data_IF_713021097351
#
_entry.id   IF_713021097351
#
_cell.length_a   1.000
_cell.length_b   1.000
_cell.length_c   1.000
_cell.angle_alpha   90.00
_cell.angle_beta   90.00
_cell.angle_gamma   90.00
#
_symmetry.space_group_name_H-M   'P 1'
#
loop_
_entity.id
_entity.type
_entity.pdbx_description
1 polymer ?
#
# COMPACT_ATOMS: atom_id res chain seq x y z
N UNK A 1 -22.64 -3.76 1.02
CA UNK A 1 -22.02 -3.44 0.15
C UNK A 1 -20.63 -3.62 0.05
N UNK A 2 -20.28 -4.77 -0.21
CA UNK A 2 -19.01 -5.88 -0.16
C UNK A 2 -17.42 -4.99 -0.66
N UNK A 3 -17.89 -4.01 -1.69
CA UNK A 3 -16.89 -3.30 -1.98
C UNK A 3 -16.09 -2.86 -0.87
N UNK A 4 -17.05 -1.90 0.24
CA UNK A 4 -16.50 -1.45 1.54
C UNK A 4 -16.09 -2.34 2.69
N UNK A 5 -16.35 -3.06 2.54
CA UNK A 5 -15.99 -4.66 3.60
C UNK A 5 -14.29 -4.67 2.97
N UNK A 6 -14.14 -4.78 2.01
CA UNK A 6 -12.97 -5.28 1.50
C UNK A 6 -12.04 -4.29 1.23
N UNK A 7 -12.08 -2.64 0.82
CA UNK A 7 -11.50 -1.91 1.28
C UNK A 7 -10.71 -1.75 2.40
N UNK A 8 -11.84 -2.08 3.96
CA UNK A 8 -11.72 -1.75 4.92
C UNK A 8 -10.37 -3.33 5.60
N UNK A 9 -11.04 -4.05 4.90
CA UNK A 9 -9.85 -5.27 5.58
C UNK A 9 -8.53 -5.28 4.93
N UNK A 10 -8.32 -4.78 3.46
CA UNK A 10 -7.11 -4.38 2.99
C UNK A 10 -6.49 -3.38 3.74
N UNK A 11 -6.99 -2.24 3.79
CA UNK A 11 -6.67 -1.38 4.86
C UNK A 11 -6.02 -1.69 6.28
N UNK A 12 -6.71 -2.67 6.62
CA UNK A 12 -6.53 -3.17 8.53
C UNK A 12 -5.44 -3.96 8.81
N UNK A 13 -5.02 -4.84 7.05
CA UNK A 13 -3.52 -5.69 6.77
C UNK A 13 -2.56 -5.01 6.64
N UNK A 14 -2.73 -3.95 5.59
CA UNK A 14 -1.77 -3.40 5.17
C UNK A 14 -1.09 -1.80 5.69
N UNK A 15 -2.37 -1.14 6.48
CA UNK A 15 -2.06 0.13 6.92
C UNK A 15 -1.76 0.76 5.81
N UNK A 16 -2.00 0.98 4.25
CA UNK A 16 -1.59 1.44 3.27
C UNK A 16 -3.18 2.35 2.88
N UNK A 17 -3.04 3.86 2.69
CA UNK A 17 -3.44 4.82 2.50
C UNK A 17 -3.39 5.48 1.09
N UNK A 18 -4.35 5.00 -0.14
CA UNK A 18 -3.58 5.10 -1.63
C UNK A 18 -3.68 6.61 -1.97
N UNK A 19 -3.21 7.36 -2.59
CA UNK A 19 -3.14 8.33 -3.23
C UNK A 19 -3.95 8.24 -4.36
N UNK A 20 -5.49 8.45 -4.36
CA UNK A 20 -6.10 8.29 -6.09
C UNK A 20 -6.08 9.28 -6.68
N UNK A 21 -5.42 10.22 -6.43
CA UNK A 21 -5.44 11.72 -7.34
C UNK A 21 -4.17 12.07 -8.28
N UNK A 22 -2.83 10.88 -7.80
CA UNK A 22 -1.71 11.03 -8.95
C UNK A 22 -2.06 10.01 -9.95
N UNK A 23 -0.96 10.11 -10.74
CA UNK A 23 -1.15 9.65 -11.94
C UNK A 23 -1.38 7.94 -12.34
N UNK A 24 -1.83 6.98 -13.19
CA UNK A 24 -2.12 6.09 -13.29
C UNK A 24 -0.80 5.26 -13.69
N UNK A 25 0.42 5.73 -14.06
CA UNK A 25 1.71 4.94 -13.91
C UNK A 25 2.34 5.23 -12.68
N UNK A 26 2.17 5.70 -11.47
CA UNK A 26 2.34 6.27 -10.39
C UNK A 26 1.60 5.54 -9.23
N UNK A 27 2.32 4.71 -8.71
CA UNK A 27 1.44 3.78 -7.08
C UNK A 27 1.63 4.87 -5.97
N UNK A 28 0.93 5.16 -5.53
CA UNK A 28 1.45 6.62 -4.16
C UNK A 28 0.45 6.35 -2.98
N UNK A 29 1.45 6.16 -2.24
CA UNK A 29 0.36 6.17 -0.79
C UNK A 29 0.95 6.37 0.52
N UNK A 30 0.81 6.37 1.51
CA UNK A 30 1.25 6.46 2.60
C UNK A 30 1.07 5.42 3.53
N UNK A 31 2.26 4.59 4.43
CA UNK A 31 1.98 3.27 4.98
C UNK A 31 1.86 3.67 6.48
N UNK A 32 1.27 3.20 7.09
CA UNK A 32 0.68 3.75 8.81
C UNK A 32 1.44 2.63 9.64
N UNK A 33 2.39 2.62 9.37
CA UNK A 33 3.25 1.66 10.71
C UNK A 33 3.08 1.90 12.02
N UNK A 34 3.80 1.48 13.27
CA UNK A 34 3.65 1.45 14.48
C UNK A 34 4.63 2.83 14.69
N UNK A 35 5.39 3.01 14.07
CA UNK A 35 6.70 3.99 13.73
C UNK A 35 6.18 5.16 12.68
N UNK A 36 6.52 5.71 12.32
CA UNK A 36 6.53 7.35 11.49
C UNK A 36 5.98 6.94 10.18
N UNK A 37 4.97 7.34 10.21
CA UNK A 37 4.11 7.33 8.58
C UNK A 37 4.89 7.39 7.67
N UNK A 38 5.54 6.51 6.23
CA UNK A 38 6.10 6.36 5.28
C UNK A 38 5.39 6.74 3.87
N UNK A 39 6.28 7.43 3.31
CA UNK A 39 5.35 7.82 2.15
C UNK A 39 5.81 6.55 0.74
N UNK A 40 5.01 5.82 0.30
CA UNK A 40 5.31 5.02 -0.84
C UNK A 40 4.68 5.81 -2.23
N UNK A 41 6.21 5.97 -3.18
CA UNK A 41 6.32 6.60 -4.33
C UNK A 41 7.17 5.64 -5.07
N UNK A 42 6.20 4.69 -6.39
CA UNK A 42 6.63 3.69 -7.08
C UNK A 42 6.20 4.45 -8.64
N UNK A 43 6.99 3.72 -9.76
CA UNK A 43 6.64 3.71 -10.76
C UNK A 43 6.02 2.30 -11.34
N UNK A 44 4.81 1.88 -12.07
CA UNK A 44 4.62 1.15 -12.81
C UNK A 44 4.87 -0.07 -13.83
N UNK A 45 6.37 1.06 -14.09
CA UNK A 45 7.46 0.58 -15.12
C UNK A 45 8.09 -0.68 -14.23
N UNK A 46 8.50 -0.70 -13.01
CA UNK A 46 8.87 -1.99 -12.40
C UNK A 46 7.95 -3.43 -12.38
N UNK A 47 8.43 -4.65 -12.19
CA UNK A 47 8.02 -5.98 -12.38
C UNK A 47 6.56 -5.52 -11.61
N UNK A 48 5.45 -6.49 -11.57
CA UNK A 48 4.57 -6.37 -10.92
C UNK A 48 5.43 -6.92 -9.72
N UNK A 49 5.88 -8.32 -9.57
CA UNK A 49 6.72 -9.19 -8.92
C UNK A 49 7.39 -8.10 -7.48
N UNK A 50 7.91 -6.90 -8.36
CA UNK A 50 9.10 -6.41 -7.84
C UNK A 50 7.76 -5.83 -6.96
N UNK A 51 6.86 -4.80 -6.95
CA UNK A 51 6.11 -4.10 -6.59
C UNK A 51 5.00 -4.59 -5.70
N UNK A 52 4.73 -5.68 -5.85
CA UNK A 52 3.95 -6.73 -4.56
C UNK A 52 5.31 -7.33 -3.56
N UNK A 53 5.91 -7.63 -3.70
CA UNK A 53 7.16 -7.72 -3.05
C UNK A 53 7.38 -6.53 -1.63
N UNK A 54 8.24 -5.55 -2.46
CA UNK A 54 8.21 -3.95 -2.03
C UNK A 54 7.24 -3.91 -0.92
N UNK A 55 5.89 -4.38 -1.46
CA UNK A 55 4.55 -3.43 -0.43
C UNK A 55 4.31 -4.52 0.48
N UNK A 56 4.86 -5.74 0.56
CA UNK A 56 4.44 -6.84 1.38
C UNK A 56 5.51 -6.31 2.50
N UNK A 57 6.91 -6.12 2.00
CA UNK A 57 8.00 -5.60 3.09
C UNK A 57 7.56 -5.22 4.18
N UNK A 58 6.50 -3.89 4.28
CA UNK A 58 6.49 -2.61 4.85
C UNK A 58 5.30 -2.95 5.71
N UNK A 59 4.78 -4.12 5.53
CA UNK A 59 3.96 -5.03 6.78
C UNK A 59 4.89 -5.28 7.55
N UNK A 60 4.79 -5.09 9.00
CA UNK A 60 5.40 -6.01 10.19
C UNK A 60 4.72 -7.66 10.07
N UNK A 61 5.77 -8.14 10.54
CA UNK A 61 5.50 -9.75 10.61
C UNK A 61 5.82 -10.43 11.77
N UNK A 62 5.63 -9.36 13.29
CA UNK A 62 5.91 -9.56 14.43
C UNK A 62 5.02 -9.76 14.81
N UNK A 63 4.67 -11.23 15.89
CA UNK A 63 3.29 -11.59 16.44
C UNK A 63 3.25 -10.84 17.98
#
# INVERSE_FOLDING_TARGET
MPCRYLVHLYYAICHIDWDYSCEPEVIKGTHYGPDIAQPIYLSTEFSRCFISNYLWSLVSTDW
#
